data_IF_282646485193
#
_entry.id   IF_282646485193
#
_cell.length_a   1.000
_cell.length_b   1.000
_cell.length_c   1.000
_cell.angle_alpha   90.00
_cell.angle_beta   90.00
_cell.angle_gamma   90.00
#
_symmetry.space_group_name_H-M   'P 1'
#
loop_
_entity.id
_entity.type
_entity.pdbx_description
1 polymer ?
#
# COMPACT_ATOMS: atom_id res chain seq x y z
N UNK A 1 -7.23 -6.31 -4.23
CA UNK A 1 -8.57 -4.95 -4.22
C UNK A 1 -9.57 -6.38 -4.54
N UNK A 2 -10.87 -5.77 -4.07
CA UNK A 2 -11.90 -6.85 -4.99
C UNK A 2 -11.82 -6.54 -6.04
N UNK A 3 -12.32 -7.71 -6.88
CA UNK A 3 -11.80 -8.27 -8.39
C UNK A 3 -10.96 -7.72 -9.00
N UNK A 4 -9.40 -7.39 -8.32
CA UNK A 4 -7.97 -7.73 -8.79
C UNK A 4 -7.92 -8.78 -9.74
N UNK A 5 -7.42 -8.08 -10.88
CA UNK A 5 -7.31 -8.22 -12.01
C UNK A 5 -5.45 -8.46 -12.62
N UNK A 6 -4.71 -9.14 -13.23
CA UNK A 6 -3.44 -9.19 -14.11
C UNK A 6 -3.47 -7.55 -14.24
N UNK A 7 -2.45 -7.39 -13.87
CA UNK A 7 -2.33 -5.70 -14.57
C UNK A 7 -2.77 -4.48 -14.03
N UNK A 8 -3.75 -4.86 -12.67
CA UNK A 8 -4.21 -3.91 -11.98
C UNK A 8 -3.19 -3.75 -10.64
N UNK A 9 -3.19 -2.64 -10.08
CA UNK A 9 -2.31 -1.82 -8.68
C UNK A 9 -2.77 -3.31 -7.72
N UNK A 10 -1.79 -3.33 -7.02
CA UNK A 10 -2.14 -4.57 -6.08
C UNK A 10 -1.59 -3.69 -4.24
N UNK A 11 -2.56 -3.86 -3.69
CA UNK A 11 -2.89 -3.55 -2.35
C UNK A 11 -1.54 -4.04 -1.45
N UNK A 12 -0.85 -2.87 -1.13
CA UNK A 12 0.23 -3.20 0.24
C UNK A 12 -0.14 -3.41 1.35
N UNK A 13 0.28 -4.75 1.93
CA UNK A 13 -0.48 -4.69 2.88
C UNK A 13 -0.73 -3.88 4.17
N UNK A 14 -0.90 -3.29 5.07
CA UNK A 14 -1.08 -2.59 6.28
C UNK A 14 0.37 -2.37 6.76
N UNK A 15 1.06 -1.49 7.49
CA UNK A 15 1.84 -1.40 8.42
C UNK A 15 1.44 -2.19 9.55
N UNK A 16 2.52 -3.31 10.22
CA UNK A 16 1.79 -3.76 11.80
C UNK A 16 2.61 -3.51 12.66
N UNK A 17 3.47 -2.62 12.55
CA UNK A 17 4.24 -1.44 13.37
C UNK A 17 4.15 0.25 13.30
N UNK A 18 4.78 0.82 14.40
CA UNK A 18 4.67 1.92 14.33
C UNK A 18 5.85 3.02 13.22
N UNK A 19 7.13 1.88 13.26
CA UNK A 19 8.62 1.82 12.92
C UNK A 19 8.02 2.07 11.40
N UNK A 20 7.31 0.87 11.01
CA UNK A 20 6.99 0.79 9.46
C UNK A 20 5.67 1.56 9.12
N UNK A 21 4.91 1.91 9.90
CA UNK A 21 4.04 3.37 9.01
C UNK A 21 4.77 4.77 8.99
N UNK A 22 6.08 5.18 10.11
CA UNK A 22 6.77 5.95 9.92
C UNK A 22 7.44 6.01 8.45
N UNK A 23 7.97 4.53 7.96
CA UNK A 23 8.23 4.57 6.50
C UNK A 23 7.50 4.53 5.56
N UNK A 24 6.15 4.43 5.89
CA UNK A 24 5.41 4.37 4.57
C UNK A 24 5.55 5.39 3.39
N UNK A 25 5.39 7.04 4.35
CA UNK A 25 5.60 8.08 3.23
C UNK A 25 6.96 8.07 1.81
N UNK A 26 7.92 7.48 2.53
CA UNK A 26 9.29 7.58 1.90
C UNK A 26 9.24 6.32 0.87
N UNK A 27 8.08 5.29 0.47
CA UNK A 27 8.34 4.31 -0.06
C UNK A 27 7.33 4.86 -1.26
N UNK A 28 6.66 5.92 -1.77
CA UNK A 28 6.06 6.13 -3.10
C UNK A 28 5.33 5.56 -3.13
N UNK A 29 4.24 4.66 -2.52
CA UNK A 29 3.17 4.19 -2.95
C UNK A 29 2.17 5.05 -2.99
N UNK A 30 0.92 4.70 -3.86
CA UNK A 30 -0.09 5.30 -3.72
C UNK A 30 -0.88 5.08 -2.99
N UNK A 31 -1.32 6.02 -1.29
CA UNK A 31 -1.81 5.60 -0.22
C UNK A 31 -2.75 6.31 -0.13
N UNK A 32 -4.18 5.69 0.02
CA UNK A 32 -5.61 6.34 -0.13
C UNK A 32 -5.53 7.00 1.53
N UNK A 33 -4.68 5.83 2.39
CA UNK A 33 -5.36 6.00 3.80
C UNK A 33 -3.81 5.58 4.04
N UNK A 34 -3.64 5.36 5.57
CA UNK A 34 -2.17 4.81 6.55
C UNK A 34 -2.69 3.58 6.03
N UNK A 35 -3.70 2.77 6.42
CA UNK A 35 -3.19 1.26 6.17
C UNK A 35 -3.73 1.05 4.90
N UNK A 36 -4.18 1.39 4.01
CA UNK A 36 -4.39 1.56 2.32
C UNK A 36 -3.33 1.74 1.58
N UNK A 37 -2.62 1.41 1.09
CA UNK A 37 -1.31 1.21 -0.07
C UNK A 37 -1.64 0.95 -1.55
N UNK A 38 -1.14 1.51 -2.30
CA UNK A 38 -1.29 0.71 -3.53
C UNK A 38 -0.24 0.76 -4.61
N UNK A 39 0.33 -0.02 -4.76
CA UNK A 39 1.70 -0.34 -5.34
C UNK A 39 1.45 -0.80 -6.98
N UNK A 40 2.29 -0.42 -7.81
CA UNK A 40 1.61 -1.02 -8.90
C UNK A 40 3.11 -2.31 -9.28
N UNK A 41 3.01 -3.55 -9.92
CA UNK A 41 4.04 -4.37 -10.08
C UNK A 41 4.58 -3.96 -11.56
#
# INVERSE_FOLDING_TARGET
>A
PANWQPGDKVVVPAPKTAAEMEKRPTEGYECKDWYLCFKKI
#
